data_IF_215029498686
#
_entry.id   IF_215029498686
#
_cell.length_a   1.000
_cell.length_b   1.000
_cell.length_c   1.000
_cell.angle_alpha   90.00
_cell.angle_beta   90.00
_cell.angle_gamma   90.00
#
_symmetry.space_group_name_H-M   'P 1'
#
loop_
_entity.id
_entity.type
_entity.pdbx_description
1 polymer ?
#
# COMPACT_ATOMS: atom_id res chain seq x y z
N UNK A 1 -25.06 -5.04 -5.79
CA UNK A 1 -24.86 -3.93 -6.66
C UNK A 1 -24.75 -2.44 -6.68
N UNK A 2 -25.02 -1.88 -6.28
CA UNK A 2 -24.83 -0.21 -5.87
C UNK A 2 -24.01 -0.18 -4.86
N UNK A 3 -23.28 -1.03 -3.67
CA UNK A 3 -22.48 -0.92 -2.99
C UNK A 3 -21.33 -1.66 -4.24
N UNK A 4 -21.10 -2.22 -4.77
CA UNK A 4 -20.06 -2.32 -5.67
C UNK A 4 -19.87 -1.16 -6.34
N UNK A 5 -20.53 -0.70 -6.72
CA UNK A 5 -20.65 0.83 -7.97
C UNK A 5 -19.85 2.40 -6.85
N UNK A 6 -20.30 2.07 -5.62
CA UNK A 6 -20.16 2.68 -4.72
C UNK A 6 -18.07 2.91 -3.95
N UNK A 7 -17.78 1.37 -3.50
CA UNK A 7 -16.74 1.10 -3.38
C UNK A 7 -15.84 1.73 -5.13
N UNK A 8 -16.39 1.10 -6.29
CA UNK A 8 -15.40 1.45 -7.29
C UNK A 8 -14.84 2.91 -7.60
N UNK A 9 -16.36 3.69 -7.41
CA UNK A 9 -15.79 5.19 -7.56
C UNK A 9 -15.15 5.36 -6.39
N UNK A 10 -15.14 5.02 -5.45
CA UNK A 10 -14.65 5.23 -3.91
C UNK A 10 -12.77 5.46 -4.12
N UNK A 11 -13.22 3.97 -4.85
CA UNK A 11 -11.42 3.72 -5.29
C UNK A 11 -10.63 4.64 -6.30
N UNK A 12 -11.63 4.93 -7.43
CA UNK A 12 -10.90 5.74 -8.77
C UNK A 12 -10.54 7.25 -8.32
N UNK A 13 -11.76 8.24 -7.31
CA UNK A 13 -11.57 9.05 -6.90
C UNK A 13 -10.24 9.17 -5.72
N UNK A 14 -10.02 8.00 -5.29
CA UNK A 14 -9.14 8.10 -4.48
C UNK A 14 -7.84 7.89 -5.08
N UNK A 15 -7.73 6.90 -6.14
CA UNK A 15 -6.66 6.73 -7.23
C UNK A 15 -5.97 7.88 -7.48
N UNK A 16 -6.90 8.67 -8.21
CA UNK A 16 -6.73 10.03 -8.60
C UNK A 16 -5.96 10.96 -7.40
N UNK A 17 -6.40 11.31 -6.58
CA UNK A 17 -6.25 12.12 -5.48
C UNK A 17 -4.50 11.59 -5.26
N UNK A 18 -4.11 10.11 -4.68
CA UNK A 18 -3.23 9.82 -4.74
C UNK A 18 -2.13 10.00 -5.47
N UNK A 19 -2.22 9.80 -7.20
CA UNK A 19 -1.38 10.43 -7.83
C UNK A 19 -1.35 11.74 -8.13
N UNK A 20 -2.38 12.59 -7.89
CA UNK A 20 -1.87 14.22 -7.29
C UNK A 20 -0.82 14.53 -6.59
N UNK A 21 -1.32 13.77 -5.79
CA UNK A 21 -0.54 14.09 -3.83
C UNK A 21 1.17 13.15 -4.58
N UNK A 22 1.55 12.21 -5.45
CA UNK A 22 2.50 11.79 -5.50
C UNK A 22 3.12 12.77 -6.50
N UNK A 23 3.13 13.07 -6.92
CA UNK A 23 3.50 13.88 -8.33
C UNK A 23 3.62 15.00 -7.62
N UNK A 24 3.07 15.69 -6.59
CA UNK A 24 3.43 17.19 -6.15
C UNK A 24 4.35 16.77 -5.02
N UNK A 25 4.53 16.10 -4.56
CA UNK A 25 6.04 15.48 -3.61
C UNK A 25 7.21 15.34 -4.22
N UNK A 26 6.88 14.64 -5.69
CA UNK A 26 7.97 14.21 -6.57
C UNK A 26 8.46 15.58 -7.20
N UNK A 27 7.55 16.59 -7.22
CA UNK A 27 7.92 18.41 -7.61
C UNK A 27 8.65 19.05 -6.37
N UNK A 28 7.76 18.82 -5.43
CA UNK A 28 8.70 19.42 -4.06
C UNK A 28 9.98 18.71 -3.86
N UNK A 29 10.42 17.30 -4.04
CA UNK A 29 12.13 17.02 -4.01
C UNK A 29 13.01 17.84 -5.08
N UNK A 30 12.29 18.02 -6.08
CA UNK A 30 13.24 18.69 -7.29
C UNK A 30 13.17 20.10 -7.19
N UNK A 31 12.48 20.85 -6.60
CA UNK A 31 12.54 22.23 -5.62
C UNK A 31 13.31 22.39 -4.52
N UNK A 32 13.56 21.22 -3.80
CA UNK A 32 14.06 21.21 -2.57
C UNK A 32 15.70 21.08 -2.79
N UNK A 33 16.03 20.15 -3.98
CA UNK A 33 17.13 19.80 -4.36
C UNK A 33 17.84 21.03 -5.02
N UNK A 34 17.48 21.86 -6.19
CA UNK A 34 17.29 23.30 -6.63
C UNK A 34 17.78 24.32 -5.40
N UNK A 35 17.13 24.11 -4.38
CA UNK A 35 17.42 25.34 -3.02
C UNK A 35 18.78 24.69 -2.76
N UNK A 36 18.88 23.37 -2.08
CA UNK A 36 19.98 22.56 -1.88
C UNK A 36 21.24 23.42 -2.85
N UNK A 37 21.07 22.95 -3.90
CA UNK A 37 22.34 23.27 -5.00
C UNK A 37 22.73 24.98 -4.89
N UNK A 38 21.49 25.66 -4.91
CA UNK A 38 21.67 27.11 -5.50
C UNK A 38 22.46 27.66 -3.96
N UNK A 39 22.17 27.39 -2.21
CA UNK A 39 22.65 27.32 -1.41
C UNK A 39 23.93 26.42 -1.49
N UNK A 40 24.53 26.16 -1.90
CA UNK A 40 25.93 25.31 -1.67
C UNK A 40 26.24 25.98 -2.89
N UNK A 41 25.87 26.88 -3.70
CA UNK A 41 26.99 27.43 -4.96
C UNK A 41 27.01 29.08 -4.23
N UNK A 42 26.56 28.94 -3.08
CA UNK A 42 27.07 30.49 -2.05
C UNK A 42 28.51 30.91 -1.64
N UNK A 43 29.05 31.84 -1.90
CA UNK A 43 30.37 32.28 -1.79
C UNK A 43 30.50 32.09 -0.69
N UNK A 44 31.96 31.17 0.29
CA UNK A 44 31.85 31.59 1.78
C UNK A 44 32.44 32.88 2.40
N UNK A 45 31.43 33.77 3.38
CA UNK A 45 31.57 35.00 3.54
C UNK A 45 31.29 34.69 4.42
N UNK A 46 32.02 35.59 5.88
CA UNK A 46 31.81 35.95 6.86
C UNK A 46 30.43 36.31 7.48
N UNK A 47 29.55 35.50 8.44
CA UNK A 47 27.62 35.94 8.54
C UNK A 47 26.90 34.88 7.41
N UNK A 48 27.48 34.19 6.17
CA UNK A 48 26.88 33.50 5.52
C UNK A 48 27.10 32.09 5.73
N UNK A 49 27.64 31.47 6.11
CA UNK A 49 28.43 30.09 6.44
C UNK A 49 26.99 29.41 7.19
N UNK A 50 26.82 29.93 8.06
CA UNK A 50 25.88 29.37 9.46
C UNK A 50 24.40 29.64 8.35
N UNK A 51 24.22 30.74 7.52
CA UNK A 51 22.76 29.92 6.99
C UNK A 51 22.71 29.14 5.82
N UNK A 52 23.79 29.54 4.99
CA UNK A 52 24.01 28.10 3.91
C UNK A 52 24.35 26.90 4.52
N UNK A 53 24.57 26.41 5.80
CA UNK A 53 24.67 25.29 6.60
C UNK A 53 23.30 24.91 7.17
N UNK A 54 22.43 26.14 7.55
CA UNK A 54 21.20 25.50 7.87
C UNK A 54 19.77 25.33 6.81
N UNK A 55 20.33 26.10 5.62
CA UNK A 55 19.55 25.73 4.26
C UNK A 55 19.93 24.33 4.52
N UNK A 56 20.69 23.72 3.80
CA UNK A 56 21.49 22.60 3.53
C UNK A 56 20.71 21.59 4.12
N UNK A 57 20.52 22.20 5.95
CA UNK A 57 20.02 21.06 6.89
C UNK A 57 18.73 21.01 7.09
N UNK A 58 18.14 21.82 6.60
CA UNK A 58 16.97 22.20 6.63
C UNK A 58 16.07 21.27 5.37
N UNK A 59 17.28 21.66 3.95
CA UNK A 59 16.29 20.71 3.08
C UNK A 59 16.42 19.17 3.07
N UNK A 60 17.49 18.78 3.56
CA UNK A 60 17.75 17.32 3.98
C UNK A 60 16.59 17.12 4.79
N UNK A 61 15.99 17.71 5.60
CA UNK A 61 14.99 17.37 6.73
C UNK A 61 13.48 17.44 5.84
N UNK A 62 13.52 18.56 4.94
CA UNK A 62 12.61 18.12 3.68
C UNK A 62 12.40 17.20 3.04
N UNK A 63 13.64 16.65 2.53
CA UNK A 63 13.50 15.63 1.53
C UNK A 63 13.38 14.27 2.60
N UNK A 64 13.81 14.15 3.55
CA UNK A 64 13.43 12.77 4.11
C UNK A 64 11.95 12.81 4.85
N UNK A 65 11.34 13.86 5.36
CA UNK A 65 9.76 14.16 5.51
C UNK A 65 8.72 13.92 3.97
N UNK A 66 9.60 14.25 2.65
CA UNK A 66 9.06 13.71 1.60
C UNK A 66 8.92 12.02 1.18
N UNK A 67 10.49 11.65 1.34
CA UNK A 67 10.82 10.16 1.27
C UNK A 67 9.77 9.48 2.42
N UNK A 68 9.72 9.77 3.38
CA UNK A 68 8.73 9.17 4.36
C UNK A 68 7.34 9.49 4.09
N UNK A 69 6.77 10.32 3.65
CA UNK A 69 5.44 10.44 2.97
C UNK A 69 5.27 9.63 2.00
N UNK A 70 6.17 9.29 0.57
CA UNK A 70 5.93 8.69 -0.12
C UNK A 70 5.94 6.91 0.41
N UNK A 71 6.71 6.54 1.09
CA UNK A 71 6.79 5.64 1.89
C UNK A 71 5.71 4.83 2.75
N UNK A 72 4.77 6.29 2.71
CA UNK A 72 3.06 5.90 3.57
C UNK A 72 1.99 5.41 2.46
N UNK A 73 2.29 6.44 1.22
CA UNK A 73 1.37 6.23 0.12
C UNK A 73 1.48 4.27 -0.04
N UNK A 74 2.75 3.60 0.22
CA UNK A 74 2.33 2.11 -0.19
C UNK A 74 1.51 1.96 0.86
N UNK A 75 1.08 2.25 1.65
CA UNK A 75 -0.29 1.88 2.40
C UNK A 75 -2.14 1.79 1.47
N UNK A 76 -1.52 2.55 0.62
CA UNK A 76 -2.94 2.91 -0.14
C UNK A 76 -2.89 2.17 -1.04
N UNK A 77 -2.07 1.47 -1.48
CA UNK A 77 -1.45 0.65 -3.02
C UNK A 77 -2.46 -0.71 -2.05
N UNK A 78 -1.97 -1.31 -1.07
CA UNK A 78 -2.52 -1.81 -0.37
C UNK A 78 -3.94 -2.25 0.10
N UNK A 79 -4.57 -1.05 0.49
CA UNK A 79 -5.93 -1.06 0.44
C UNK A 79 -6.47 -1.05 -0.60
N UNK A 80 -6.65 -0.06 -1.62
CA UNK A 80 -6.81 -0.55 -2.78
C UNK A 80 -7.02 -1.98 -3.06
N UNK A 81 -5.95 -2.30 -3.19
CA UNK A 81 -6.11 -3.96 -3.52
C UNK A 81 -6.99 -4.83 -2.72
N UNK A 82 -6.86 -4.97 -1.39
CA UNK A 82 -8.09 -5.43 -0.83
C UNK A 82 -9.29 -4.70 -0.40
N UNK A 83 -9.87 -3.77 -0.97
CA UNK A 83 -10.93 -3.21 -1.80
C UNK A 83 -11.39 -3.68 -2.90
N UNK A 84 -10.21 -3.94 -4.08
CA UNK A 84 -10.42 -4.70 -5.33
C UNK A 84 -10.82 -6.09 -4.72
N UNK A 85 -10.63 -7.02 -3.84
CA UNK A 85 -10.42 -8.13 -3.83
C UNK A 85 -12.22 -8.60 -2.91
N UNK A 86 -12.59 -7.26 -2.13
CA UNK A 86 -13.74 -7.29 -1.44
C UNK A 86 -15.02 -7.19 -2.23
N UNK A 87 -14.87 -5.87 -3.67
CA UNK A 87 -15.92 -5.58 -4.10
C UNK A 87 -15.79 -7.09 -5.45
N UNK A 88 -14.77 -7.59 -5.92
CA UNK A 88 -14.80 -8.71 -6.61
C UNK A 88 -15.44 -10.21 -5.85
N UNK A 89 -15.63 -10.37 -4.46
CA UNK A 89 -15.56 -11.21 -3.58
C UNK A 89 -17.38 -10.86 -3.44
N UNK A 90 -17.71 -9.45 -3.47
CA UNK A 90 -19.30 -9.28 -3.32
C UNK A 90 -19.94 -9.18 -4.67
N UNK A 91 -19.45 -9.00 -5.65
CA UNK A 91 -19.82 -9.49 -7.41
C UNK A 91 -19.81 -11.05 -7.58
N UNK A 92 -19.06 -11.82 -7.34
CA UNK A 92 -19.23 -13.04 -7.49
C UNK A 92 -20.32 -13.60 -6.70
N UNK A 93 -20.71 -13.02 -5.44
CA UNK A 93 -21.35 -13.74 -4.53
C UNK A 93 -23.38 -13.02 -5.52
N UNK A 94 -23.16 -11.59 -5.64
CA UNK A 94 -24.17 -11.32 -6.25
C UNK A 94 -24.64 -12.12 -7.71
N UNK A 95 -23.84 -12.47 -8.29
CA UNK A 95 -23.79 -13.20 -9.72
C UNK A 95 -24.53 -14.67 -9.20
N UNK A 96 -24.21 -15.30 -8.18
CA UNK A 96 -24.28 -16.63 -7.64
C UNK A 96 -25.94 -16.64 -6.97
N UNK A 97 -26.07 -16.02 -6.22
CA UNK A 97 -27.63 -15.44 -5.67
C UNK A 97 -28.54 -14.60 -7.08
N UNK A 98 -27.90 -14.22 -7.82
CA UNK A 98 -28.53 -13.56 -8.69
C UNK A 98 -29.47 -15.48 -9.61
N UNK A 99 -29.15 -15.95 -9.54
CA UNK A 99 -29.42 -17.13 -10.71
C UNK A 99 -29.90 -18.18 -10.02
N UNK A 100 -30.52 -18.79 -9.88
CA UNK A 100 -31.51 -19.57 -8.51
C UNK A 100 -31.10 -20.71 -8.91
N UNK A 101 -30.66 -21.48 -10.25
CA UNK A 101 -30.11 -22.39 -10.59
C UNK A 101 -28.82 -22.43 -9.79
N UNK A 102 -27.72 -21.71 -9.69
CA UNK A 102 -27.03 -21.64 -9.11
C UNK A 102 -26.53 -22.06 -7.63
N UNK A 103 -27.39 -20.51 -7.09
CA UNK A 103 -27.76 -20.46 -5.21
C UNK A 103 -28.22 -21.83 -4.82
N UNK A 104 -28.61 -23.30 -5.55
CA UNK A 104 -28.71 -24.07 -4.74
C UNK A 104 -28.02 -25.27 -5.13
N UNK A 105 -27.00 -25.27 -6.17
CA UNK A 105 -25.82 -25.99 -6.17
C UNK A 105 -24.61 -25.62 -5.32
N UNK A 106 -24.43 -26.64 -4.38
CA UNK A 106 -23.10 -26.72 -3.68
C UNK A 106 -21.63 -26.17 -4.50
N UNK A 107 -21.70 -27.27 -5.86
CA UNK A 107 -20.45 -27.15 -6.72
C UNK A 107 -20.36 -25.65 -6.89
N UNK A 108 -21.20 -24.88 -7.31
CA UNK A 108 -21.43 -23.33 -7.40
C UNK A 108 -20.74 -22.70 -6.26
N UNK A 109 -20.93 -22.89 -5.05
CA UNK A 109 -20.27 -22.38 -4.03
C UNK A 109 -19.19 -22.63 -3.42
N UNK A 110 -18.35 -24.01 -3.66
CA UNK A 110 -17.33 -23.92 -3.73
C UNK A 110 -16.33 -23.55 -4.46
N UNK A 111 -16.93 -23.41 -6.15
CA UNK A 111 -16.24 -22.83 -6.81
C UNK A 111 -16.10 -21.28 -6.61
N UNK A 112 -16.87 -20.64 -6.28
CA UNK A 112 -17.11 -19.04 -5.98
C UNK A 112 -16.07 -19.12 -5.07
N UNK A 113 -15.87 -19.86 -3.92
CA UNK A 113 -14.87 -19.53 -2.64
C UNK A 113 -13.28 -20.02 -3.33
N UNK A 114 -13.16 -20.95 -4.40
CA UNK A 114 -11.73 -20.89 -4.91
C UNK A 114 -11.38 -19.63 -5.55
N UNK A 115 -12.19 -19.30 -6.19
CA UNK A 115 -12.53 -17.83 -7.51
C UNK A 115 -12.27 -16.96 -6.39
N UNK A 116 -12.38 -16.69 -5.17
CA UNK A 116 -12.25 -15.61 -4.30
C UNK A 116 -11.13 -16.02 -3.28
N UNK A 117 -10.46 -16.99 -3.16
CA UNK A 117 -9.46 -17.29 -3.13
C UNK A 117 -7.76 -17.29 -3.79
N UNK A 118 -8.41 -17.54 -4.51
CA UNK A 118 -7.25 -17.60 -6.11
C UNK A 118 -6.82 -15.75 -6.17
N UNK A 119 -7.59 -15.09 -5.89
CA UNK A 119 -7.59 -13.90 -6.54
C UNK A 119 -6.45 -12.79 -5.09
N UNK A 120 -6.38 -13.56 -3.92
CA UNK A 120 -5.83 -13.11 -2.79
C UNK A 120 -4.61 -13.05 -3.26
N UNK A 121 -3.46 -12.34 -3.49
CA UNK A 121 -1.95 -12.25 -3.66
C UNK A 121 -1.32 -12.49 -2.25
N UNK A 122 -1.81 -12.36 -1.70
CA UNK A 122 -1.16 -12.22 0.09
C UNK A 122 -1.43 -12.89 0.82
N UNK A 123 -0.35 -14.15 1.10
CA UNK A 123 -0.25 -15.40 2.26
C UNK A 123 -0.98 -14.97 3.06
N UNK A 124 -0.92 -13.76 3.64
CA UNK A 124 -1.92 -13.64 5.27
C UNK A 124 -3.32 -13.24 5.05
N UNK A 125 -3.74 -13.03 3.80
CA UNK A 125 -5.40 -13.08 3.26
C UNK A 125 -5.80 -14.55 3.11
N UNK A 126 -4.97 -14.98 2.73
CA UNK A 126 -5.63 -16.83 2.12
C UNK A 126 -5.36 -17.57 3.71
N UNK A 127 -4.60 -16.69 4.51
CA UNK A 127 -4.75 -17.72 6.09
C UNK A 127 -5.79 -17.06 6.39
N UNK A 128 -6.12 -16.01 6.75
CA UNK A 128 -7.61 -15.81 7.24
C UNK A 128 -8.53 -16.08 6.62
N UNK A 129 -8.89 -16.30 5.04
CA UNK A 129 -9.74 -16.93 4.21
C UNK A 129 -9.73 -18.23 4.59
N UNK A 130 -8.67 -18.87 4.73
CA UNK A 130 -8.68 -20.80 5.52
C UNK A 130 -9.38 -20.53 6.74
N UNK A 131 -9.27 -19.87 7.50
CA UNK A 131 -9.69 -19.66 8.87
C UNK A 131 -10.63 -19.62 8.96
N UNK A 132 -11.43 -19.04 7.96
CA UNK A 132 -13.13 -18.87 8.22
C UNK A 132 -13.86 -19.94 7.47
N UNK A 133 -12.98 -20.25 6.28
CA UNK A 133 -13.34 -21.41 5.32
C UNK A 133 -13.73 -22.96 7.05
N UNK A 134 -12.24 -23.21 7.91
CA UNK A 134 -12.45 -24.11 8.72
C UNK A 134 -14.05 -23.90 10.24
N UNK A 135 -14.32 -22.58 9.93
CA UNK A 135 -15.28 -22.40 10.75
C UNK A 135 -14.98 -21.24 12.19
N UNK A 136 -13.74 -20.88 11.56
CA UNK A 136 -13.12 -20.10 12.85
C UNK A 136 -14.01 -18.83 12.94
N UNK A 137 -14.11 -18.29 13.97
CA UNK A 137 -14.63 -16.82 14.26
C UNK A 137 -14.08 -15.64 13.54
N UNK A 138 -14.41 -14.82 13.01
CA UNK A 138 -13.75 -13.59 12.39
C UNK A 138 -12.49 -13.40 13.74
N UNK A 139 -12.66 -12.67 14.87
CA UNK A 139 -11.60 -12.31 15.95
C UNK A 139 -10.49 -13.22 15.35
N UNK A 140 -10.51 -14.81 15.47
CA UNK A 140 -9.92 -15.70 15.41
C UNK A 140 -8.98 -15.99 14.18
N UNK A 141 -9.90 -15.21 12.88
CA UNK A 141 -9.08 -14.90 11.62
C UNK A 141 -8.36 -14.08 11.57
N UNK A 142 -8.68 -13.19 12.31
CA UNK A 142 -8.11 -11.71 12.39
C UNK A 142 -6.88 -11.76 13.13
N UNK A 143 -7.03 -12.39 14.22
CA UNK A 143 -5.90 -13.03 15.12
C UNK A 143 -4.46 -13.57 14.30
N UNK A 144 -5.34 -14.93 13.18
CA UNK A 144 -4.11 -15.50 12.44
C UNK A 144 -3.51 -14.49 11.21
N UNK A 145 -4.24 -13.45 11.03
CA UNK A 145 -3.85 -12.80 10.14
C UNK A 145 -2.40 -11.68 10.52
N UNK A 146 -2.87 -11.08 11.06
CA UNK A 146 -1.89 -10.53 12.77
C UNK A 146 -0.58 -11.02 12.61
N UNK A 147 -0.69 -12.67 13.45
CA UNK A 147 0.59 -13.19 13.44
C UNK A 147 1.28 -14.00 12.23
N UNK A 148 0.56 -13.47 10.84
CA UNK A 148 1.64 -14.08 10.01
C UNK A 148 2.07 -12.88 9.19
N UNK A 149 1.57 -11.70 9.47
CA UNK A 149 1.82 -10.48 9.11
C UNK A 149 3.36 -10.02 10.44
N UNK A 150 3.58 -10.51 11.53
CA UNK A 150 4.57 -9.76 12.80
C UNK A 150 5.41 -11.06 12.36
N UNK A 151 5.12 -12.36 11.53
CA UNK A 151 6.03 -13.57 11.41
C UNK A 151 7.00 -12.39 9.79
N UNK A 152 6.17 -12.48 9.03
CA UNK A 152 6.56 -11.75 7.99
C UNK A 152 7.90 -10.88 7.88
N UNK A 153 7.38 -9.82 9.49
CA UNK A 153 8.27 -8.57 9.58
C UNK A 153 9.48 -8.99 9.82
N UNK A 154 9.34 -10.06 11.20
CA UNK A 154 10.58 -10.19 11.99
C UNK A 154 11.33 -11.23 10.61
N UNK A 155 11.31 -11.94 10.14
CA UNK A 155 12.17 -12.20 8.96
C UNK A 155 12.44 -11.44 7.87
N UNK A 156 11.85 -10.48 7.56
CA UNK A 156 12.02 -9.86 6.45
C UNK A 156 13.39 -8.88 7.36
N UNK A 157 13.37 -8.50 8.90
CA UNK A 157 14.59 -7.51 9.64
C UNK A 157 15.11 -8.55 9.93
N UNK A 158 15.75 -10.04 10.00
CA UNK A 158 16.60 -10.55 9.97
C UNK A 158 17.33 -11.14 8.59
N UNK A 159 16.76 -10.90 7.62
CA UNK A 159 17.44 -11.09 6.44
C UNK A 159 18.25 -9.65 5.95
N UNK A 160 17.72 -8.02 6.78
CA UNK A 160 18.37 -6.65 6.36
C UNK A 160 19.54 -6.60 6.76
N UNK A 161 19.79 -7.69 8.02
CA UNK A 161 20.92 -6.80 8.74
C UNK A 161 22.78 -7.53 7.99
N UNK A 162 22.68 -8.29 7.09
CA UNK A 162 23.79 -8.63 6.09
C UNK A 162 23.91 -8.28 5.11
N UNK A 163 23.63 -7.37 3.98
CA UNK A 163 23.80 -6.31 3.16
C UNK A 163 23.42 -5.23 3.08
N UNK A 164 24.70 -4.24 3.39
CA UNK A 164 24.97 -3.31 2.80
C UNK A 164 25.37 -3.19 1.21
N UNK A 165 24.12 -3.06 0.53
CA UNK A 165 23.68 -2.32 -0.96
C UNK A 165 22.65 -1.52 -1.11
N UNK A 166 23.27 -0.78 -1.76
CA UNK A 166 22.35 0.70 -2.80
C UNK A 166 21.99 -0.49 -3.81
N UNK A 167 20.68 -0.65 -3.49
CA UNK A 167 20.01 -0.72 -4.56
C UNK A 167 18.66 0.60 -5.01
N UNK A 168 18.90 1.11 -5.97
CA UNK A 168 18.98 2.29 -6.96
C UNK A 168 17.03 1.33 -6.62
N UNK A 169 16.20 2.70 -6.28
CA UNK A 169 14.66 2.82 -6.24
C UNK A 169 14.39 3.04 -7.72
N UNK A 170 13.76 2.01 -8.51
CA UNK A 170 13.38 2.07 -9.41
C UNK A 170 11.94 2.68 -9.54
N UNK A 171 11.65 4.13 -10.22
CA UNK A 171 10.14 4.85 -9.79
C UNK A 171 10.00 3.91 -11.41
N UNK A 172 8.51 3.28 -10.93
CA UNK A 172 7.35 3.39 -11.88
C UNK A 172 6.25 4.51 -12.07
#
# INVERSE_FOLDING_TARGET
ALTIAQIEMAMRDSDGSVEVLSNSFTSMMGQVKMIERTAASLPEMEGVTGAKAAIIDNCNTVSEMMRSAIMAFQFYDKLTQRLGHVNGSMSALADLIADQRRLYNPYEWMGMQEKIKSRYTMEEERIMFDAIMQGKTIKQALAAYVQAMEEKKQKGANLGSGADSDEDIELF
#
